data_IF_466659502969
#
_entry.id   IF_466659502969
#
_cell.length_a   1.000
_cell.length_b   1.000
_cell.length_c   1.000
_cell.angle_alpha   90.00
_cell.angle_beta   90.00
_cell.angle_gamma   90.00
#
_symmetry.space_group_name_H-M   'P 1'
#
loop_
_entity.id
_entity.type
_entity.pdbx_description
1 polymer ?
#
# COMPACT_ATOMS: atom_id res chain seq x y z
N UNK A 1 46.27 -23.78 31.45
CA UNK A 1 44.69 -23.08 31.97
C UNK A 1 44.78 -22.41 30.66
N UNK A 2 43.47 -22.87 30.01
CA UNK A 2 43.24 -22.24 28.96
C UNK A 2 42.14 -21.38 28.89
N UNK A 3 41.97 -20.23 28.82
CA UNK A 3 40.70 -19.78 28.81
C UNK A 3 40.28 -19.72 27.77
N UNK A 4 38.97 -20.07 27.58
CA UNK A 4 38.09 -20.05 26.67
C UNK A 4 37.40 -18.80 26.31
N UNK A 5 37.54 -17.77 26.22
CA UNK A 5 36.70 -16.44 25.12
C UNK A 5 36.05 -16.90 24.16
N UNK A 6 34.81 -17.60 24.65
CA UNK A 6 33.69 -17.90 23.67
C UNK A 6 33.25 -16.47 22.99
N UNK A 7 33.86 -15.69 22.30
CA UNK A 7 33.30 -14.31 21.71
C UNK A 7 31.69 -14.14 21.52
N UNK A 8 31.03 -14.16 22.38
CA UNK A 8 29.86 -13.59 21.83
C UNK A 8 29.98 -12.41 20.66
N UNK A 9 29.51 -13.06 19.87
CA UNK A 9 29.06 -12.65 18.55
C UNK A 9 27.86 -11.75 18.91
N UNK A 10 27.95 -10.65 19.62
CA UNK A 10 26.45 -9.88 19.46
C UNK A 10 26.27 -9.41 18.07
N UNK A 11 25.45 -9.84 17.49
CA UNK A 11 24.97 -9.91 15.76
C UNK A 11 24.07 -8.56 16.34
N UNK A 12 24.43 -7.03 16.21
CA UNK A 12 23.63 -6.30 16.33
C UNK A 12 22.90 -6.13 15.29
N UNK A 13 21.77 -6.26 15.09
CA UNK A 13 20.74 -6.69 13.96
C UNK A 13 20.81 -5.07 13.82
N UNK A 14 20.82 -4.48 12.80
CA UNK A 14 20.97 -3.31 12.15
C UNK A 14 19.79 -3.25 12.16
N UNK A 15 18.83 -2.19 12.73
CA UNK A 15 17.13 -1.74 12.57
C UNK A 15 17.77 -0.47 11.44
N UNK A 16 18.41 -1.02 10.81
CA UNK A 16 18.54 0.28 9.22
C UNK A 16 17.31 0.30 8.58
N UNK A 17 15.89 -0.04 8.66
CA UNK A 17 15.07 -0.15 7.60
C UNK A 17 13.88 0.93 7.86
N UNK A 18 13.95 1.77 8.33
CA UNK A 18 13.02 2.63 8.32
C UNK A 18 13.17 3.90 7.52
N UNK A 19 14.26 4.29 7.48
CA UNK A 19 15.38 5.26 6.39
C UNK A 19 15.45 5.27 5.10
N UNK A 20 15.97 3.56 4.63
CA UNK A 20 16.04 2.55 4.04
C UNK A 20 14.33 2.84 2.61
N UNK A 21 13.18 2.55 3.63
CA UNK A 21 12.14 2.58 2.92
C UNK A 21 11.52 3.56 2.28
N UNK A 22 11.70 5.01 3.01
CA UNK A 22 11.55 6.35 3.16
C UNK A 22 12.09 6.49 2.11
N UNK A 23 13.25 6.62 1.89
CA UNK A 23 14.44 7.09 0.11
C UNK A 23 13.95 6.17 -0.23
N UNK A 24 13.65 4.69 -0.55
CA UNK A 24 13.08 4.19 -2.02
C UNK A 24 11.85 4.84 -2.62
N UNK A 25 10.80 4.68 -1.50
CA UNK A 25 9.47 5.63 -1.86
C UNK A 25 9.40 6.73 -2.48
N UNK A 26 9.80 7.65 -2.38
CA UNK A 26 10.36 9.44 -2.67
C UNK A 26 10.94 8.71 -4.23
N UNK A 27 12.21 7.86 -4.01
CA UNK A 27 12.31 7.70 -5.72
C UNK A 27 11.75 6.80 -6.61
N UNK A 28 10.80 5.84 -5.98
CA UNK A 28 9.49 5.54 -6.78
C UNK A 28 8.57 6.17 -7.19
N UNK A 29 8.21 7.55 -6.50
CA UNK A 29 7.63 8.51 -7.14
C UNK A 29 8.31 9.38 -7.92
N UNK A 30 9.49 9.95 -7.19
CA UNK A 30 10.38 10.76 -8.96
C UNK A 30 10.39 9.81 -10.15
N UNK A 31 10.58 8.75 -9.92
CA UNK A 31 9.99 7.72 -11.24
C UNK A 31 8.64 7.41 -11.79
N UNK A 32 7.65 7.33 -10.92
CA UNK A 32 6.53 7.51 -11.55
C UNK A 32 5.91 8.94 -12.37
N UNK A 33 6.60 10.15 -11.31
CA UNK A 33 6.17 11.31 -12.56
C UNK A 33 7.42 11.23 -13.68
N UNK A 34 8.48 11.08 -13.86
CA UNK A 34 9.36 10.68 -14.59
C UNK A 34 8.70 9.80 -16.05
N UNK A 35 7.67 9.03 -15.66
CA UNK A 35 6.81 8.49 -16.16
C UNK A 35 8.08 6.84 -16.34
N UNK A 36 9.03 6.64 -15.95
CA UNK A 36 9.94 5.53 -15.33
C UNK A 36 9.00 4.64 -14.66
N UNK A 37 7.61 4.40 -14.94
CA UNK A 37 6.79 2.89 -14.56
C UNK A 37 7.65 1.65 -14.10
N UNK A 38 8.06 1.32 -15.16
CA UNK A 38 9.16 -0.05 -15.15
C UNK A 38 10.49 -0.14 -13.64
N UNK A 39 10.95 0.77 -13.72
CA UNK A 39 11.99 1.27 -12.64
C UNK A 39 10.83 1.48 -11.18
N UNK A 40 10.17 2.49 -11.63
CA UNK A 40 9.42 2.68 -10.14
C UNK A 40 8.97 1.35 -9.93
N UNK A 41 7.84 0.47 -10.37
CA UNK A 41 7.32 -0.80 -10.08
C UNK A 41 8.88 -1.43 -9.26
N UNK A 42 9.78 -2.06 -9.75
CA UNK A 42 11.05 -2.18 -8.75
C UNK A 42 11.60 -2.14 -8.01
N UNK A 43 11.28 -0.25 -7.53
CA UNK A 43 11.53 0.18 -6.56
C UNK A 43 10.38 -0.18 -4.95
N UNK A 44 9.07 -0.16 -5.83
CA UNK A 44 7.78 0.00 -4.83
C UNK A 44 7.79 -1.55 -4.37
N UNK A 45 7.74 -2.88 -5.07
CA UNK A 45 7.62 -4.16 -4.84
C UNK A 45 8.81 -4.62 -3.74
N UNK A 46 9.58 -4.36 -3.54
CA UNK A 46 10.35 -4.97 -1.61
C UNK A 46 9.40 -4.05 -0.90
N UNK A 47 9.22 -2.77 -0.83
CA UNK A 47 8.23 -2.30 -0.14
C UNK A 47 7.38 -2.59 0.19
N UNK A 48 6.23 -2.41 -0.70
CA UNK A 48 4.86 -3.45 -0.55
C UNK A 48 4.83 -4.67 -0.09
N UNK A 49 5.96 -5.85 -0.27
CA UNK A 49 6.22 -7.10 0.09
C UNK A 49 6.76 -6.96 1.72
N UNK A 50 7.55 -5.68 2.22
CA UNK A 50 7.48 -5.67 3.73
C UNK A 50 6.42 -4.72 4.07
N UNK A 51 5.09 -4.97 3.43
CA UNK A 51 3.66 -4.18 3.90
C UNK A 51 3.56 -2.84 4.34
N UNK A 52 4.60 -1.87 3.24
CA UNK A 52 4.36 -0.58 3.26
C UNK A 52 3.08 0.41 2.62
N UNK A 53 1.93 0.51 3.20
CA UNK A 53 0.46 0.57 2.77
C UNK A 53 0.95 1.18 1.13
N UNK A 54 1.76 2.62 1.43
CA UNK A 54 1.52 3.81 0.44
C UNK A 54 2.18 2.84 -0.72
N UNK A 55 3.29 1.94 -1.04
CA UNK A 55 3.52 1.31 -1.63
C UNK A 55 2.75 0.29 -2.68
N UNK A 56 1.89 -0.13 -1.94
CA UNK A 56 0.69 -1.18 -2.00
C UNK A 56 -0.61 -0.34 -2.68
N UNK A 57 -0.39 0.65 -2.36
CA UNK A 57 -1.63 2.02 -3.19
C UNK A 57 -1.10 2.12 -3.94
N UNK A 58 0.32 2.96 -4.40
CA UNK A 58 0.86 2.99 -5.71
C UNK A 58 0.77 1.80 -6.93
N UNK A 59 1.05 1.07 -6.38
CA UNK A 59 1.45 -0.46 -7.08
C UNK A 59 -0.42 -0.78 -7.52
N UNK A 60 -1.43 -0.47 -6.69
CA UNK A 60 -2.48 -0.81 -7.12
C UNK A 60 -2.67 0.20 -8.14
N UNK A 61 -2.52 1.46 -8.20
CA UNK A 61 -2.81 2.94 -9.16
C UNK A 61 -1.76 1.96 -10.45
N UNK A 62 -0.76 1.88 -10.36
CA UNK A 62 0.18 1.02 -11.61
C UNK A 62 -0.84 0.54 -12.76
N UNK A 63 -1.53 -1.05 -11.68
CA UNK A 63 -2.32 -1.88 -12.19
C UNK A 63 -4.03 -1.41 -12.67
N UNK A 64 -4.59 -0.28 -12.06
CA UNK A 64 -5.99 0.27 -12.65
C UNK A 64 -5.68 1.11 -13.42
N UNK A 65 -4.85 1.75 -13.60
CA UNK A 65 -4.32 3.20 -14.70
C UNK A 65 -3.75 2.21 -16.54
N UNK A 66 -2.87 0.91 -16.04
CA UNK A 66 -2.22 0.26 -17.12
C UNK A 66 -0.25 1.10 -17.08
N UNK A 67 0.20 1.90 -15.96
CA UNK A 67 1.42 2.19 -15.62
C UNK A 67 2.42 1.46 -15.50
N UNK A 68 3.03 1.21 -16.89
CA UNK A 68 4.20 0.15 -16.80
C UNK A 68 4.19 -1.40 -16.38
N UNK A 69 2.73 -1.53 -16.60
CA UNK A 69 2.25 -3.27 -16.62
C UNK A 69 0.78 -3.14 -17.24
N UNK A 70 0.45 -4.18 -17.51
CA UNK A 70 -1.02 -4.10 -18.38
C UNK A 70 -2.36 -3.92 -17.51
N UNK A 71 -3.01 -3.14 -17.65
CA UNK A 71 -4.36 -2.55 -17.05
C UNK A 71 -5.27 -3.90 -16.35
N UNK A 72 -4.77 -4.14 -15.32
CA UNK A 72 -5.52 -5.38 -14.57
C UNK A 72 -6.16 -5.10 -13.26
N UNK A 73 -8.08 -4.48 -13.40
CA UNK A 73 -8.36 -4.20 -12.48
C UNK A 73 -8.98 -5.13 -11.09
N UNK A 74 -8.33 -6.59 -10.87
CA UNK A 74 -8.54 -7.45 -9.79
C UNK A 74 -7.04 -7.44 -9.01
N UNK A 75 -5.98 -7.09 -9.92
CA UNK A 75 -5.23 -7.37 -9.69
C UNK A 75 -5.04 -5.55 -8.65
N UNK A 76 -4.98 -4.56 -9.25
CA UNK A 76 -5.27 -3.31 -8.92
C UNK A 76 -6.04 -2.99 -7.29
N UNK A 77 -7.26 -3.86 -7.12
CA UNK A 77 -8.32 -4.06 -6.10
C UNK A 77 -7.69 -4.83 -5.16
N UNK A 78 -7.03 -5.85 -5.74
CA UNK A 78 -6.13 -6.45 -4.49
C UNK A 78 -5.11 -5.95 -3.67
N UNK A 79 -4.36 -5.18 -4.34
CA UNK A 79 -3.09 -4.49 -4.00
C UNK A 79 -4.27 -2.81 -2.89
N UNK A 80 -5.15 -2.26 -3.75
CA UNK A 80 -5.74 -1.32 -2.68
C UNK A 80 -6.37 -1.89 -1.42
N UNK A 81 -6.92 -2.96 -1.48
CA UNK A 81 -7.07 -4.14 -0.64
C UNK A 81 -6.41 -4.08 0.84
N UNK A 82 -5.29 -4.73 0.39
CA UNK A 82 -4.19 -4.85 1.32
C UNK A 82 -3.53 -3.49 2.00
N UNK A 83 -3.51 -2.55 1.44
CA UNK A 83 -3.08 -0.59 1.62
C UNK A 83 -4.66 -0.54 2.71
N UNK A 84 -5.57 -0.90 2.48
CA UNK A 84 -6.74 -0.52 2.90
C UNK A 84 -7.48 -1.13 4.38
N UNK A 85 -6.80 -2.32 3.99
CA UNK A 85 -6.58 -3.38 5.86
C UNK A 85 -5.90 -2.57 6.92
N UNK A 86 -5.24 -1.78 6.08
CA UNK A 86 -3.47 -1.29 7.04
C UNK A 86 -4.33 0.16 7.51
N UNK A 87 -5.53 0.57 6.99
CA UNK A 87 -6.06 2.16 7.55
C UNK A 87 -5.64 3.19 6.32
N UNK A 88 -5.05 2.25 5.34
CA UNK A 88 -4.74 3.69 4.50
C UNK A 88 -5.85 4.22 3.98
N UNK A 89 -6.10 5.71 3.67
CA UNK A 89 -7.13 6.47 3.53
C UNK A 89 -7.22 6.66 1.70
N UNK A 90 -5.90 6.73 0.89
CA UNK A 90 -6.04 6.73 0.00
C UNK A 90 -6.36 5.51 -0.80
N UNK A 91 -5.88 4.52 -0.42
CA UNK A 91 -6.11 3.39 -1.01
C UNK A 91 -7.69 2.79 -0.45
N UNK A 92 -8.29 3.14 0.38
CA UNK A 92 -9.79 3.29 1.08
C UNK A 92 -10.86 4.09 -0.17
N UNK A 93 -10.17 5.09 -0.16
CA UNK A 93 -10.94 6.00 -1.54
C UNK A 93 -10.75 4.60 -3.12
N UNK A 94 -9.83 4.36 -2.98
CA UNK A 94 -9.29 3.56 -4.48
C UNK A 94 -10.36 2.37 -4.62
N UNK A 95 -10.39 1.67 -3.63
CA UNK A 95 -12.02 0.52 -2.75
C UNK A 95 -13.13 1.33 -3.45
N UNK A 96 -13.22 2.30 -2.44
CA UNK A 96 -14.62 2.69 -2.71
C UNK A 96 -14.81 2.96 -4.40
N UNK A 97 -14.12 4.01 -5.16
CA UNK A 97 -14.38 4.18 -6.52
C UNK A 97 -13.99 3.20 -7.37
N UNK A 98 -13.87 1.55 -6.90
CA UNK A 98 -14.07 0.60 -7.70
C UNK A 98 -15.67 -0.12 -7.28
N UNK A 99 -16.13 -0.06 -6.25
CA UNK A 99 -17.66 -0.29 -5.62
C UNK A 99 -18.60 0.57 -6.67
N UNK A 100 -17.98 2.21 -6.66
CA UNK A 100 -18.84 2.49 -7.23
C UNK A 100 -19.16 3.02 -8.87
N UNK A 101 -18.06 2.56 -9.55
CA UNK A 101 -17.83 2.35 -10.97
C UNK A 101 -18.22 0.50 -11.39
N UNK A 102 -18.21 -0.01 -10.50
CA UNK A 102 -18.75 -1.53 -10.79
C UNK A 102 -17.65 -1.73 -11.50
N UNK A 103 -16.37 -2.05 -11.30
CA UNK A 103 -15.15 -2.04 -12.61
C UNK A 103 -14.39 -3.48 -11.80
N UNK A 104 -14.84 -4.71 -13.13
CA UNK A 104 -14.20 -6.02 -12.30
C UNK A 104 -15.30 -6.77 -11.57
N UNK A 105 -16.21 -6.39 -11.45
CA UNK A 105 -17.62 -6.77 -10.41
C UNK A 105 -19.15 -6.58 -10.97
N UNK A 106 -19.60 -7.52 -11.19
CA UNK A 106 -20.83 -7.92 -11.83
C UNK A 106 -21.88 -6.58 -11.74
N UNK A 107 -22.08 -5.81 -11.24
CA UNK A 107 -22.22 -4.33 -10.96
C UNK A 107 -21.92 -3.41 -9.59
N UNK A 108 -22.07 -2.19 -10.32
CA UNK A 108 -21.55 -1.41 -8.75
C UNK A 108 -22.29 -1.29 -7.38
N UNK A 109 -22.17 -0.91 -6.48
CA UNK A 109 -22.35 -1.89 -5.38
C UNK A 109 -21.87 0.17 -4.32
N UNK A 110 -22.78 1.19 -4.38
CA UNK A 110 -22.93 1.87 -4.02
C UNK A 110 -23.16 2.42 -2.20
N UNK A 111 -23.64 1.16 -1.59
CA UNK A 111 -23.68 1.48 -0.33
C UNK A 111 -22.10 0.90 0.33
N UNK A 112 -21.62 0.31 -0.39
CA UNK A 112 -19.89 -0.44 0.25
C UNK A 112 -19.07 0.84 -0.37
N UNK A 113 -19.46 1.31 -1.32
CA UNK A 113 -18.60 2.43 -1.94
C UNK A 113 -18.25 3.59 -1.11
N UNK A 114 -20.03 4.00 -0.26
CA UNK A 114 -19.55 5.21 0.62
C UNK A 114 -19.43 4.81 1.80
N UNK A 115 -19.53 3.47 2.17
CA UNK A 115 -19.14 2.90 3.35
C UNK A 115 -17.43 3.06 3.49
N UNK A 116 -16.80 2.73 2.08
CA UNK A 116 -14.81 3.02 1.88
C UNK A 116 -14.37 4.26 1.64
N UNK A 117 -15.33 5.33 1.39
CA UNK A 117 -15.17 6.65 1.29
C UNK A 117 -15.60 7.61 2.78
N UNK A 118 -16.61 6.92 3.97
CA UNK A 118 -16.71 7.48 5.10
C UNK A 118 -15.72 6.62 5.23
N UNK A 119 -14.77 5.35 5.24
CA UNK A 119 -13.55 5.04 6.18
C UNK A 119 -11.90 5.99 5.57
N UNK A 120 -12.18 6.10 4.52
CA UNK A 120 -10.85 7.29 3.70
C UNK A 120 -11.14 8.55 4.55
N UNK A 121 -12.50 9.23 4.44
CA UNK A 121 -12.58 10.44 5.57
C UNK A 121 -12.33 10.63 6.28
N UNK A 122 -12.54 9.50 7.41
CA UNK A 122 -12.11 9.80 8.79
C UNK A 122 -10.94 9.51 8.89
N UNK A 123 -9.63 9.64 7.90
CA UNK A 123 -8.23 8.56 7.99
C UNK A 123 -7.73 7.52 8.39
N UNK A 124 -9.35 6.78 7.98
CA UNK A 124 -8.61 5.00 8.05
C UNK A 124 -9.06 4.78 8.81
N UNK A 125 -9.56 5.34 10.09
CA UNK A 125 -10.02 4.51 11.41
C UNK A 125 -11.29 3.91 11.30
N UNK A 126 -11.52 2.23 11.50
CA UNK A 126 -12.76 2.09 11.08
C UNK A 126 -13.41 2.23 12.39
N UNK A 127 -12.80 2.50 13.75
CA UNK A 127 -13.55 2.72 15.47
C UNK A 127 -14.20 4.18 15.51
N UNK A 128 -13.43 4.82 14.29
CA UNK A 128 -14.13 6.20 14.44
C UNK A 128 -15.51 6.21 13.68
N UNK A 129 -15.53 5.27 12.80
CA UNK A 129 -16.85 4.70 11.97
C UNK A 129 -18.01 4.89 12.53
N UNK A 130 -17.32 3.76 13.87
CA UNK A 130 -18.66 3.36 14.70
C UNK A 130 -19.31 4.51 16.13
N UNK A 131 -18.58 5.30 16.43
CA UNK A 131 -18.54 6.50 17.47
C UNK A 131 -19.69 7.58 16.99
N UNK A 132 -19.69 7.36 15.44
CA UNK A 132 -20.62 8.74 14.93
C UNK A 132 -22.04 8.21 14.78
N UNK A 133 -22.24 6.91 14.85
CA UNK A 133 -23.93 6.37 15.02
C UNK A 133 -24.60 6.43 16.38
N UNK A 134 -23.77 7.48 17.54
CA UNK A 134 -24.66 7.08 18.95
C UNK A 134 -24.79 8.31 19.32
#
# INVERSE_FOLDING_TARGET
MKSLFTGLSLSIGLLVTSGAAFADLERARDLMDAKDYQAAMQELLPAARSGNAEAEELIGIMYALGLGVERDDIRAFEWYLRASLKGHAGAQSGIGWYYEVGRGMPEPDLIRAYTWYVLAAIGGDPDAAISQEE
#
